data_IF_738054751896
#
_entry.id   IF_738054751896
#
_cell.length_a   1.000
_cell.length_b   1.000
_cell.length_c   1.000
_cell.angle_alpha   90.00
_cell.angle_beta   90.00
_cell.angle_gamma   90.00
#
_symmetry.space_group_name_H-M   'P 1'
#
loop_
_entity.id
_entity.type
_entity.pdbx_description
1 polymer ?
#
# COMPACT_ATOMS: atom_id res chain seq x y z
N UNK A 1 -8.85 4.54 -27.82
CA UNK A 1 -8.42 4.01 -26.24
C UNK A 1 -6.97 4.40 -26.04
N UNK A 2 -6.56 4.57 -24.60
CA UNK A 2 -5.80 5.14 -23.64
C UNK A 2 -4.55 4.02 -24.07
N UNK A 3 -3.40 4.53 -23.82
CA UNK A 3 -2.31 3.35 -23.20
C UNK A 3 -2.69 2.76 -22.09
N UNK A 4 -3.20 3.59 -20.90
CA UNK A 4 -3.70 2.67 -20.10
C UNK A 4 -4.57 1.71 -20.25
N UNK A 5 -5.77 1.68 -20.54
CA UNK A 5 -6.97 1.11 -21.23
C UNK A 5 -5.65 -0.13 -22.22
N UNK A 6 -5.65 0.10 -22.99
CA UNK A 6 -4.76 -1.31 -23.96
C UNK A 6 -3.73 -2.16 -23.16
N UNK A 7 -2.78 -1.40 -22.20
CA UNK A 7 -2.07 -2.18 -21.29
C UNK A 7 -2.63 -3.01 -20.43
N UNK A 8 -3.55 -2.36 -19.73
CA UNK A 8 -4.89 -3.65 -18.44
C UNK A 8 -5.21 -4.12 -19.28
N UNK A 9 -6.01 -4.07 -20.52
CA UNK A 9 -7.21 -5.18 -21.13
C UNK A 9 -6.24 -6.18 -22.00
N UNK A 10 -4.55 -5.87 -22.21
CA UNK A 10 -3.74 -7.10 -23.22
C UNK A 10 -3.38 -8.06 -21.62
N UNK A 11 -3.61 -8.02 -20.47
CA UNK A 11 -2.99 -8.66 -19.10
C UNK A 11 -4.32 -8.66 -18.19
N UNK A 12 -5.69 -8.70 -19.15
CA UNK A 12 -6.98 -9.60 -19.25
C UNK A 12 -7.60 -8.90 -17.79
N UNK A 13 -7.36 -7.51 -17.55
CA UNK A 13 -8.38 -6.40 -17.03
C UNK A 13 -9.38 -6.52 -17.96
N UNK A 14 -11.03 -6.39 -17.48
CA UNK A 14 -12.21 -6.03 -18.41
C UNK A 14 -11.76 -4.09 -18.25
N UNK A 15 -13.07 -4.07 -19.53
CA UNK A 15 -12.83 -2.75 -19.96
C UNK A 15 -13.08 -1.53 -18.90
N UNK A 16 -14.18 -1.88 -18.18
CA UNK A 16 -14.48 -0.87 -17.39
C UNK A 16 -13.52 -1.19 -16.35
N UNK A 17 -12.90 -1.94 -15.52
CA UNK A 17 -11.96 -1.46 -14.66
C UNK A 17 -10.48 -0.78 -15.75
N UNK A 18 -10.35 -1.01 -16.79
CA UNK A 18 -9.31 -0.52 -17.57
C UNK A 18 -9.66 0.77 -17.44
N UNK A 19 -10.98 1.27 -17.90
CA UNK A 19 -11.33 2.46 -18.30
C UNK A 19 -11.04 3.67 -16.86
N UNK A 20 -11.79 2.98 -15.56
CA UNK A 20 -11.27 3.34 -14.53
C UNK A 20 -10.24 3.36 -13.96
N UNK A 21 -8.78 2.71 -14.38
CA UNK A 21 -7.49 3.19 -13.56
C UNK A 21 -7.46 4.31 -15.46
N UNK A 22 -7.80 4.62 -15.92
CA UNK A 22 -7.70 5.37 -17.04
C UNK A 22 -7.66 6.58 -16.61
N UNK A 23 -9.18 6.55 -16.06
CA UNK A 23 -9.47 7.91 -15.15
C UNK A 23 -8.37 8.81 -14.14
N UNK A 24 -7.83 7.46 -13.47
CA UNK A 24 -7.39 7.40 -12.32
C UNK A 24 -5.96 7.58 -13.00
N UNK A 25 -5.30 7.79 -13.93
CA UNK A 25 -4.39 8.42 -14.40
C UNK A 25 -4.69 9.82 -14.89
N UNK A 26 -5.35 10.10 -15.36
CA UNK A 26 -5.81 11.51 -15.69
C UNK A 26 -6.00 12.48 -14.57
N UNK A 27 -6.40 12.21 -13.87
CA UNK A 27 -6.86 13.05 -12.84
C UNK A 27 -5.50 12.99 -11.75
N UNK A 28 -4.67 11.75 -11.45
CA UNK A 28 -2.95 11.61 -11.34
C UNK A 28 -1.98 12.83 -12.03
N UNK A 29 -2.40 12.83 -13.37
CA UNK A 29 -1.33 14.00 -13.97
C UNK A 29 -1.62 15.16 -13.69
N UNK A 30 -3.18 15.22 -14.10
CA UNK A 30 -3.64 16.86 -13.63
C UNK A 30 -3.25 17.49 -12.07
N UNK A 31 -3.17 16.35 -11.10
CA UNK A 31 -2.74 16.84 -9.74
C UNK A 31 -1.27 17.04 -9.54
N UNK A 32 -0.24 16.02 -10.31
CA UNK A 32 1.22 15.85 -10.33
C UNK A 32 1.68 17.02 -10.55
N UNK A 33 1.03 17.88 -11.36
CA UNK A 33 1.69 19.26 -12.04
C UNK A 33 1.05 20.25 -11.03
N UNK A 34 0.52 20.00 -9.68
CA UNK A 34 0.43 21.05 -8.95
C UNK A 34 0.89 20.55 -7.39
N UNK A 35 1.18 19.87 -6.99
CA UNK A 35 1.68 18.97 -5.69
C UNK A 35 2.81 18.04 -5.81
N UNK A 36 2.94 17.37 -7.24
CA UNK A 36 4.12 16.47 -6.88
C UNK A 36 4.01 15.57 -6.53
N UNK A 37 3.57 14.16 -7.09
CA UNK A 37 2.66 13.14 -6.83
C UNK A 37 3.34 12.31 -7.00
N UNK A 38 3.92 11.65 -8.17
CA UNK A 38 4.95 10.74 -8.79
C UNK A 38 5.63 11.75 -9.39
N UNK A 39 7.13 10.85 -9.54
CA UNK A 39 7.98 10.82 -10.70
C UNK A 39 7.70 10.58 -11.99
N UNK A 40 6.85 9.56 -12.25
CA UNK A 40 6.40 8.74 -12.97
C UNK A 40 4.98 9.14 -13.57
N UNK A 41 5.66 10.38 -14.86
CA UNK A 41 4.23 10.54 -15.78
C UNK A 41 3.96 10.24 -16.98
N UNK A 42 5.41 9.64 -17.36
CA UNK A 42 4.41 8.65 -18.87
C UNK A 42 3.88 7.69 -18.18
N UNK A 43 2.89 7.56 -19.53
CA UNK A 43 1.31 6.78 -19.47
C UNK A 43 1.88 5.48 -19.21
N UNK A 44 2.44 4.60 -20.35
CA UNK A 44 2.74 3.44 -20.21
C UNK A 44 3.73 3.27 -19.05
N UNK A 45 4.49 3.74 -18.27
CA UNK A 45 5.42 3.80 -16.68
C UNK A 45 4.55 3.43 -15.73
N UNK A 46 3.25 4.79 -15.90
CA UNK A 46 2.40 4.12 -14.52
C UNK A 46 1.44 3.11 -14.73
N UNK A 47 0.57 2.87 -15.96
CA UNK A 47 0.43 1.58 -16.08
C UNK A 47 0.70 0.73 -15.41
N UNK A 48 2.42 0.38 -16.12
CA UNK A 48 3.16 -0.68 -15.71
C UNK A 48 3.41 -0.56 -13.62
N UNK A 49 4.11 0.35 -13.57
CA UNK A 49 5.28 0.47 -12.20
C UNK A 49 4.51 1.10 -11.48
N UNK A 50 2.73 1.87 -11.58
CA UNK A 50 1.93 2.21 -10.32
C UNK A 50 0.95 1.21 -10.00
N UNK A 51 -0.14 0.70 -11.79
CA UNK A 51 -1.33 0.47 -11.66
C UNK A 51 -1.09 -1.23 -11.38
N UNK A 52 -0.74 -1.85 -12.46
CA UNK A 52 0.17 -3.57 -12.29
C UNK A 52 0.35 -4.14 -11.03
N UNK A 53 1.91 -3.06 -10.56
CA UNK A 53 2.48 -3.49 -9.63
C UNK A 53 1.68 -3.56 -8.41
N UNK A 54 1.07 -2.37 -7.94
CA UNK A 54 -0.14 -2.35 -6.90
C UNK A 54 -1.13 -3.66 -6.92
N UNK A 55 -1.38 -3.89 -7.87
CA UNK A 55 -2.77 -4.89 -8.10
C UNK A 55 -1.74 -6.53 -8.05
N UNK A 56 -0.66 -6.65 -8.18
CA UNK A 56 0.35 -7.77 -7.82
C UNK A 56 0.23 -7.80 -6.60
N UNK A 57 0.11 -7.18 -5.38
CA UNK A 57 -0.28 -7.72 -3.91
C UNK A 57 -1.77 -8.75 -4.25
N UNK A 58 -2.27 -8.60 -5.11
CA UNK A 58 -3.51 -10.06 -5.03
C UNK A 58 -3.23 -11.11 -5.11
N UNK A 59 -1.85 -11.21 -5.92
CA UNK A 59 -1.24 -12.69 -6.02
C UNK A 59 -1.14 -13.65 -4.78
N UNK A 60 -0.78 -13.27 -3.37
CA UNK A 60 -0.29 -13.63 -2.31
C UNK A 60 -1.57 -14.37 -1.82
N UNK A 61 -3.25 -14.21 -2.34
CA UNK A 61 -4.50 -14.50 -2.11
C UNK A 61 -4.81 -14.53 -0.78
N UNK A 62 -4.38 -13.69 -0.28
CA UNK A 62 -4.84 -12.99 1.56
C UNK A 62 -6.02 -12.23 1.25
N UNK A 63 -6.43 -11.87 0.29
CA UNK A 63 -7.38 -10.61 0.29
C UNK A 63 -8.82 -11.38 0.20
N UNK A 64 -9.29 -12.09 1.39
CA UNK A 64 -10.64 -12.17 1.29
C UNK A 64 -12.02 -11.44 0.99
N UNK A 65 -13.17 -11.36 1.06
CA UNK A 65 -14.71 -10.75 0.68
C UNK A 65 -14.81 -10.15 1.82
N UNK A 66 -15.29 -8.49 1.81
CA UNK A 66 -15.42 -7.73 3.01
C UNK A 66 -14.04 -7.36 3.67
N UNK A 67 -13.32 -7.84 3.54
CA UNK A 67 -11.67 -7.83 4.32
C UNK A 67 -11.63 -5.85 4.72
N UNK A 68 -11.01 -5.82 5.97
CA UNK A 68 -10.65 -4.10 6.39
C UNK A 68 -8.99 -4.07 5.90
N UNK A 69 -9.38 -2.74 5.48
CA UNK A 69 -7.39 -3.09 4.49
C UNK A 69 -7.28 -1.40 5.03
N UNK A 70 -6.10 -1.12 5.65
CA UNK A 70 -5.19 0.23 5.67
C UNK A 70 -3.98 0.13 4.36
N UNK A 71 -4.08 1.25 4.25
CA UNK A 71 -2.63 1.34 3.20
C UNK A 71 -2.28 2.78 3.85
N UNK A 72 -0.72 2.70 4.25
CA UNK A 72 -0.26 3.30 5.11
C UNK A 72 0.84 3.66 4.57
N UNK A 73 1.14 5.27 4.53
CA UNK A 73 1.99 6.10 3.37
C UNK A 73 1.57 6.19 2.20
N UNK A 74 0.44 5.93 1.82
CA UNK A 74 -0.56 5.65 0.47
C UNK A 74 0.22 6.30 -0.21
N UNK A 75 0.36 7.76 -0.36
CA UNK A 75 1.17 8.91 -1.55
C UNK A 75 -0.26 9.25 -2.56
N UNK A 76 0.05 8.67 -3.65
CA UNK A 76 -0.64 9.00 -4.38
C UNK A 76 -1.90 7.99 -4.61
N UNK A 77 -2.37 7.00 -3.79
CA UNK A 77 -3.42 6.20 -3.59
C UNK A 77 -2.68 4.92 -3.97
N UNK A 78 -1.25 4.35 -3.99
CA UNK A 78 -0.47 3.12 -4.26
C UNK A 78 0.25 2.61 -2.96
N UNK A 79 -0.16 1.16 -2.90
CA UNK A 79 -0.87 0.57 -3.56
C UNK A 79 -2.18 0.09 -3.46
N UNK A 80 -3.28 1.00 -2.00
CA UNK A 80 -4.26 0.85 -1.62
C UNK A 80 -5.34 0.59 -3.41
N UNK A 81 -5.68 2.21 -3.87
CA UNK A 81 -6.43 2.50 -4.63
C UNK A 81 -6.58 1.27 -6.12
N UNK A 82 -5.81 1.31 -6.44
CA UNK A 82 -5.60 0.01 -7.53
C UNK A 82 -6.13 -1.34 -6.93
N UNK A 83 -5.47 -1.77 -6.06
CA UNK A 83 -6.87 -2.85 -4.84
C UNK A 83 -7.73 -3.07 -4.79
N UNK A 84 -8.26 -1.85 -4.46
CA UNK A 84 -9.33 -1.30 -3.86
C UNK A 84 -10.76 -1.38 -5.86
N UNK A 85 -9.55 -0.58 -6.56
CA UNK A 85 -10.46 -0.57 -8.18
C UNK A 85 -10.81 -2.50 -8.21
N UNK A 86 -9.79 -2.87 -8.24
CA UNK A 86 -9.77 -4.14 -8.77
C UNK A 86 -10.67 -5.32 -7.45
N UNK A 87 -11.14 -4.94 -6.55
CA UNK A 87 -11.65 -5.72 -4.96
C UNK A 87 -12.09 -4.20 -4.45
N UNK A 88 -13.80 -4.45 -5.45
CA UNK A 88 -14.83 -3.07 -4.18
C UNK A 88 -15.43 -3.47 -3.14
N UNK A 89 -15.59 -5.35 -2.91
CA UNK A 89 -15.98 -5.76 -2.07
C UNK A 89 -15.02 -5.42 -0.79
N UNK A 90 -14.07 -5.02 -0.70
CA UNK A 90 -13.08 -4.79 0.56
C UNK A 90 -13.30 -3.24 1.18
N UNK A 91 -13.14 -3.21 2.50
CA UNK A 91 -12.98 -1.74 3.20
C UNK A 91 -11.63 -1.41 3.02
N UNK A 92 -11.05 0.09 2.56
CA UNK A 92 -10.44 0.24 2.16
C UNK A 92 -10.01 1.80 3.29
N UNK A 93 -9.19 2.00 3.72
CA UNK A 93 -8.58 3.19 4.74
C UNK A 93 -7.18 3.59 3.86
N UNK A 94 -6.78 4.81 3.83
CA UNK A 94 -5.67 5.37 3.14
C UNK A 94 -5.26 6.58 3.70
N UNK A 95 -3.70 6.35 4.49
CA UNK A 95 -3.48 7.00 5.56
C UNK A 95 -2.56 7.80 4.79
N UNK A 96 -2.34 9.59 4.84
CA UNK A 96 -1.20 9.95 4.70
C UNK A 96 -0.36 10.97 5.18
N UNK A 97 0.07 11.56 5.52
CA UNK A 97 0.78 12.72 6.43
C UNK A 97 0.67 14.00 5.91
N UNK A 98 0.42 13.76 4.66
CA UNK A 98 0.26 15.08 3.77
C UNK A 98 -1.26 15.68 3.48
N UNK A 99 -1.74 16.39 3.81
CA UNK A 99 -3.34 16.99 3.60
C UNK A 99 -3.76 16.90 2.19
N UNK A 100 -3.10 17.75 1.08
CA UNK A 100 -2.89 17.83 -0.29
C UNK A 100 -2.94 16.66 -0.93
N UNK A 101 -2.25 15.39 -0.41
CA UNK A 101 -2.40 14.12 -0.94
C UNK A 101 -3.32 13.89 -0.46
N UNK A 102 -4.11 13.38 1.03
CA UNK A 102 -5.68 13.26 1.04
C UNK A 102 -6.72 14.04 -0.10
N UNK A 103 -6.32 15.04 -0.30
CA UNK A 103 -7.44 15.79 -0.91
C UNK A 103 -7.76 15.23 -2.54
N UNK A 104 -6.19 14.81 -3.26
CA UNK A 104 -6.03 13.79 -4.10
C UNK A 104 -6.93 12.86 -4.22
N UNK A 105 -6.60 12.23 -3.44
CA UNK A 105 -7.35 10.42 -3.36
C UNK A 105 -8.90 11.02 -2.93
N UNK A 106 -9.65 11.87 -2.20
CA UNK A 106 -10.69 12.05 -2.28
C UNK A 106 -11.05 12.45 -3.40
N UNK A 107 -11.07 13.10 -4.27
CA UNK A 107 -11.31 13.16 -5.71
C UNK A 107 -10.94 11.78 -6.77
N UNK A 108 -10.34 11.61 -6.86
CA UNK A 108 -9.94 9.96 -7.43
C UNK A 108 -11.30 9.04 -6.53
N UNK A 109 -11.29 8.68 -5.31
CA UNK A 109 -12.58 8.05 -4.64
C UNK A 109 -13.73 8.57 -5.06
N UNK A 110 -14.28 9.47 -5.27
CA UNK A 110 -15.44 10.30 -5.71
C UNK A 110 -15.76 10.14 -7.34
N UNK A 111 -14.37 10.05 -7.89
CA UNK A 111 -14.24 10.26 -9.53
C UNK A 111 -14.91 8.69 -10.05
N UNK A 112 -14.23 8.09 -9.34
CA UNK A 112 -14.64 6.30 -9.41
C UNK A 112 -15.74 5.91 -8.85
N UNK A 113 -16.50 6.40 -8.20
CA UNK A 113 -17.52 5.93 -7.23
C UNK A 113 -16.92 4.64 -6.08
N UNK A 114 -15.97 4.90 -5.55
CA UNK A 114 -15.33 3.91 -4.49
C UNK A 114 -16.18 3.61 -3.48
N UNK A 115 -16.72 3.24 -3.37
CA UNK A 115 -17.77 2.79 -1.57
C UNK A 115 -16.84 2.51 -0.98
N UNK A 116 -17.12 2.29 0.14
CA UNK A 116 -16.22 1.71 1.51
C UNK A 116 -14.73 2.20 1.52
N UNK A 117 -14.58 3.43 1.01
CA UNK A 117 -13.15 4.05 0.80
C UNK A 117 -12.78 5.24 1.84
N UNK A 118 -12.26 5.32 2.39
CA UNK A 118 -12.03 6.64 3.52
C UNK A 118 -10.46 7.07 3.71
N UNK A 119 -10.22 8.41 3.92
CA UNK A 119 -9.00 9.15 3.92
C UNK A 119 -8.65 9.63 4.80
N UNK A 120 -7.52 9.29 5.64
CA UNK A 120 -7.47 10.05 7.20
C UNK A 120 -6.00 10.81 6.89
N UNK A 121 -6.21 12.12 7.11
CA UNK A 121 -4.49 13.01 7.53
C UNK A 121 -4.55 12.56 8.57
N UNK A 122 -3.07 11.97 8.90
CA UNK A 122 -2.23 11.54 10.04
C UNK A 122 -1.23 10.77 9.44
N UNK A 123 0.13 11.34 10.36
CA UNK A 123 0.87 10.28 10.81
C UNK A 123 0.95 9.03 10.89
N UNK A 124 1.27 7.54 10.47
CA UNK A 124 1.29 6.63 10.93
C UNK A 124 1.93 6.33 12.68
N UNK A 125 2.73 7.06 13.17
CA UNK A 125 2.86 7.34 14.52
C UNK A 125 1.59 7.54 15.19
N UNK A 126 1.17 8.19 15.14
CA UNK A 126 0.23 8.95 15.71
C UNK A 126 -1.76 7.63 16.16
N UNK A 127 -1.65 7.56 14.88
CA UNK A 127 -2.66 6.94 14.23
C UNK A 127 -2.72 5.68 14.90
N UNK A 128 -1.46 4.90 14.64
CA UNK A 128 -1.03 3.51 14.89
C UNK A 128 -1.24 3.32 17.25
N UNK A 129 -1.77 4.54 17.43
CA UNK A 129 -1.85 4.70 19.27
C UNK A 129 -2.99 4.65 19.65
N UNK A 130 -4.18 5.67 18.15
CA UNK A 130 -5.74 5.58 18.44
C UNK A 130 -6.40 4.13 18.40
N UNK A 131 -6.80 4.08 19.59
CA UNK A 131 -7.58 2.84 19.58
C UNK A 131 -8.78 2.19 18.67
N UNK A 132 -9.24 3.25 17.90
CA UNK A 132 -10.40 3.40 16.82
C UNK A 132 -9.58 2.67 15.31
N UNK A 133 -8.20 2.68 15.46
CA UNK A 133 -7.35 2.01 14.26
C UNK A 133 -6.55 1.24 14.86
N UNK A 134 -6.06 0.95 16.13
CA UNK A 134 -4.85 0.18 16.45
C UNK A 134 -5.72 -1.38 16.13
N UNK A 135 -4.69 -2.31 15.74
CA UNK A 135 -5.36 -4.00 15.79
C UNK A 135 -6.64 -3.69 14.97
N UNK A 136 -6.93 -3.66 14.19
CA UNK A 136 -8.62 -3.42 13.68
C UNK A 136 -8.47 -3.77 12.43
N UNK A 137 -7.00 -3.93 11.69
CA UNK A 137 -7.49 -3.94 10.48
C UNK A 137 -7.28 -5.91 10.17
N UNK A 138 -7.71 -6.53 8.79
CA UNK A 138 -7.63 -7.38 8.68
C UNK A 138 -5.80 -7.61 7.48
N UNK A 139 -5.49 -6.05 6.72
CA UNK A 139 -4.52 -5.99 6.12
C UNK A 139 -4.09 -5.07 6.18
N UNK A 140 -2.59 -4.87 6.62
CA UNK A 140 -1.99 -3.39 6.44
C UNK A 140 -1.05 -3.55 5.21
N UNK A 141 -1.18 -2.43 3.89
CA UNK A 141 -0.22 -2.59 2.88
C UNK A 141 0.31 -1.52 2.70
N UNK A 142 1.78 -1.24 2.22
CA UNK A 142 2.26 -0.42 2.44
C UNK A 142 3.29 -0.28 0.92
N UNK A 143 3.55 0.71 0.32
CA UNK A 143 4.78 0.64 -0.87
C UNK A 143 5.99 1.94 -0.97
N UNK A 144 6.79 1.38 -0.96
CA UNK A 144 8.06 2.88 -1.13
C UNK A 144 8.34 3.95 -0.21
N UNK A 145 7.48 3.91 1.07
CA UNK A 145 7.79 4.55 2.26
C UNK A 145 9.37 4.82 3.02
N UNK A 146 9.69 3.43 3.66
CA UNK A 146 10.72 2.99 4.18
C UNK A 146 10.98 2.29 4.06
N UNK A 147 12.49 1.42 4.62
CA UNK A 147 13.11 0.44 4.81
C UNK A 147 11.93 -0.89 5.81
N UNK A 148 11.90 -1.92 5.36
CA UNK A 148 11.33 -3.02 6.00
C UNK A 148 11.06 -2.29 7.91
N UNK A 149 12.52 -2.37 8.18
CA UNK A 149 12.48 -1.96 9.98
C UNK A 149 11.85 -1.37 10.25
N UNK A 150 11.19 0.34 9.70
CA UNK A 150 10.77 1.37 9.97
C UNK A 150 9.26 0.54 9.43
N UNK A 151 9.35 0.87 8.11
CA UNK A 151 7.98 -0.16 7.88
C UNK A 151 6.97 -0.95 8.75
N UNK A 152 7.88 -1.96 9.31
CA UNK A 152 7.41 -3.24 9.95
C UNK A 152 6.72 -2.15 11.78
N UNK A 153 7.36 -1.33 12.12
CA UNK A 153 7.08 -0.34 13.29
C UNK A 153 5.83 0.37 12.80
N UNK A 154 5.70 0.69 11.25
CA UNK A 154 4.68 2.02 11.36
C UNK A 154 2.73 1.19 10.97
N UNK A 155 3.76 -0.27 9.94
CA UNK A 155 2.19 -0.70 9.74
C UNK A 155 2.14 -1.71 10.56
N UNK A 156 2.64 -2.19 11.40
CA UNK A 156 2.01 -4.10 12.32
C UNK A 156 1.02 -3.01 13.78
N UNK A 157 1.29 -2.07 14.46
CA UNK A 157 0.20 -1.56 14.86
C UNK A 157 -1.73 -1.77 14.99
N UNK A 158 -1.78 -1.40 13.18
CA UNK A 158 -2.94 -1.32 12.75
C UNK A 158 -3.17 -2.70 12.28
N UNK A 159 -2.55 -3.95 12.43
CA UNK A 159 -2.76 -5.37 11.76
C UNK A 159 -3.22 -6.33 13.17
N UNK A 160 -4.63 -6.60 13.38
CA UNK A 160 -5.20 -7.47 13.70
C UNK A 160 -4.52 -8.47 14.33
N UNK A 161 -4.56 -9.32 15.04
CA UNK A 161 -3.52 -10.76 15.49
C UNK A 161 -4.74 -11.86 14.42
N UNK A 162 -3.55 -12.88 13.97
CA UNK A 162 -4.10 -13.40 12.70
C UNK A 162 -4.15 -12.80 11.58
N UNK A 163 -4.17 -11.02 11.37
CA UNK A 163 -3.97 -10.82 10.16
C UNK A 163 -2.78 -10.58 9.45
N UNK A 164 -2.49 -9.82 8.28
CA UNK A 164 -1.17 -9.77 7.40
C UNK A 164 -0.46 -8.39 7.71
N UNK A 165 0.39 -8.30 7.57
CA UNK A 165 1.54 -6.97 6.67
C UNK A 165 1.48 -7.56 5.24
N UNK A 166 1.41 -6.97 4.47
CA UNK A 166 2.01 -7.06 2.78
C UNK A 166 2.89 -6.10 2.15
N UNK A 167 4.00 -5.84 2.29
CA UNK A 167 5.04 -4.95 1.80
C UNK A 167 5.39 -4.58 0.44
N UNK A 168 5.38 -3.99 -0.50
CA UNK A 168 5.31 -4.16 -1.51
C UNK A 168 6.67 -3.60 -1.78
N UNK A 169 8.25 -4.50 -2.35
CA UNK A 169 9.22 -4.19 -2.18
C UNK A 169 10.03 -4.19 -3.43
N UNK A 170 11.13 -4.04 -3.59
CA UNK A 170 11.92 -4.00 -4.96
C UNK A 170 13.12 -4.73 -4.37
N UNK A 171 14.21 -4.93 -5.40
CA UNK A 171 14.99 -6.21 -5.30
C UNK A 171 15.96 -6.52 -3.96
N UNK A 172 15.97 -5.37 -3.58
CA UNK A 172 16.58 -5.50 -1.99
C UNK A 172 15.56 -6.16 -0.56
N UNK A 173 14.75 -6.67 -0.86
CA UNK A 173 13.59 -7.34 -0.46
C UNK A 173 14.01 -8.13 0.75
N UNK A 174 15.43 -9.24 0.50
CA UNK A 174 15.49 -10.40 1.05
C UNK A 174 16.55 -9.52 2.30
N UNK A 175 17.37 -8.83 1.59
CA UNK A 175 18.28 -7.79 2.97
C UNK A 175 17.78 -7.44 3.84
N UNK A 176 16.43 -6.20 3.57
CA UNK A 176 15.60 -5.69 4.08
C UNK A 176 15.47 -6.62 5.23
N UNK A 177 14.38 -7.60 4.77
CA UNK A 177 13.98 -8.82 5.90
C UNK A 177 14.95 -9.11 6.99
N UNK A 178 16.10 -9.38 6.15
CA UNK A 178 17.44 -10.15 7.34
C UNK A 178 17.37 -8.82 8.21
N UNK A 179 17.43 -7.60 8.09
CA UNK A 179 17.60 -6.40 8.93
C UNK A 179 16.42 -6.71 9.90
N UNK A 180 15.18 -6.68 9.64
CA UNK A 180 14.04 -6.42 9.89
C UNK A 180 13.43 -7.82 11.08
N UNK A 181 14.23 -8.87 11.12
CA UNK A 181 14.11 -9.92 11.63
C UNK A 181 13.13 -9.17 13.30
N UNK A 182 14.15 -8.67 14.19
CA UNK A 182 14.19 -8.22 15.44
C UNK A 182 12.87 -7.39 15.32
N UNK A 183 12.09 -6.21 14.42
CA UNK A 183 11.40 -5.56 14.48
C UNK A 183 10.09 -6.34 14.47
N UNK A 184 10.27 -7.09 13.15
CA UNK A 184 8.90 -8.18 13.06
C UNK A 184 8.63 -8.95 14.79
N UNK A 185 9.73 -9.89 15.33
CA UNK A 185 9.54 -10.23 16.26
C UNK A 185 9.17 -9.66 17.54
N UNK A 186 9.84 -8.24 17.48
CA UNK A 186 9.16 -7.03 18.53
C UNK A 186 7.80 -6.66 18.52
N UNK A 187 7.52 -6.45 16.98
CA UNK A 187 6.07 -6.02 17.12
C UNK A 187 4.48 -7.09 17.10
N UNK A 188 4.98 -8.17 17.20
CA UNK A 188 4.40 -9.33 17.38
C UNK A 188 3.97 -9.83 15.79
N UNK A 189 4.72 -9.98 14.93
CA UNK A 189 4.85 -10.69 13.66
C UNK A 189 5.64 -11.59 13.87
N UNK A 190 5.54 -12.10 12.67
CA UNK A 190 5.86 -13.57 12.43
C UNK A 190 6.39 -13.28 10.47
N UNK A 191 7.27 -13.79 9.85
CA UNK A 191 7.45 -13.88 8.73
C UNK A 191 7.04 -14.73 7.95
N UNK A 192 6.49 -14.83 6.84
CA UNK A 192 5.78 -16.05 6.20
C UNK A 192 6.32 -16.65 4.85
N UNK A 193 6.43 -15.62 3.90
CA UNK A 193 7.01 -15.64 2.57
C UNK A 193 7.83 -14.36 1.88
N UNK A 194 8.48 -14.16 1.03
CA UNK A 194 8.92 -13.36 -0.05
C UNK A 194 8.23 -13.78 -1.34
N UNK A 195 7.30 -13.54 -1.45
CA UNK A 195 7.05 -14.09 -3.39
C UNK A 195 7.33 -13.25 -4.23
N UNK A 196 8.38 -13.28 -5.16
CA UNK A 196 8.87 -12.81 -5.91
C UNK A 196 8.01 -12.74 -7.36
N UNK A 197 8.06 -11.22 -8.30
CA UNK A 197 7.18 -11.43 -9.28
C UNK A 197 7.21 -10.44 -10.12
N UNK A 198 7.20 -10.99 -11.65
CA UNK A 198 7.43 -10.47 -12.74
C UNK A 198 6.30 -9.22 -13.14
N UNK A 199 6.74 -8.00 -13.65
CA UNK A 199 6.01 -7.11 -14.33
C UNK A 199 6.48 -7.18 -15.88
N UNK A 200 6.20 -8.18 -16.77
CA UNK A 200 6.65 -7.80 -18.46
C UNK A 200 6.82 -6.37 -19.06
N UNK A 201 7.54 -6.04 -19.87
CA UNK A 201 8.14 -4.78 -20.02
C UNK A 201 8.86 -4.19 -19.09
N UNK A 202 8.82 -4.52 -17.99
CA UNK A 202 10.11 -3.99 -16.32
C UNK A 202 11.27 -4.74 -16.29
N UNK A 203 12.19 -4.02 -16.16
CA UNK A 203 13.27 -4.50 -15.45
C UNK A 203 13.38 -5.10 -14.09
N UNK A 204 12.36 -4.51 -13.60
CA UNK A 204 12.60 -5.01 -11.99
C UNK A 204 12.09 -5.87 -11.04
N UNK A 205 12.72 -6.31 -10.26
CA UNK A 205 12.58 -7.53 -9.65
C UNK A 205 11.59 -6.91 -8.03
N UNK A 206 10.53 -7.08 -8.40
CA UNK A 206 9.52 -7.44 -7.66
C UNK A 206 9.20 -7.97 -6.76
N UNK A 207 8.82 -7.97 -5.36
CA UNK A 207 8.69 -8.96 -4.11
C UNK A 207 7.42 -8.06 -3.40
N UNK A 208 6.78 -9.23 -3.13
CA UNK A 208 5.65 -9.09 -1.91
C UNK A 208 6.75 -9.60 -0.18
N UNK A 209 6.30 -9.02 0.87
CA UNK A 209 7.12 -9.43 2.07
C UNK A 209 5.92 -9.40 2.58
N UNK A 210 5.43 -10.71 3.32
CA UNK A 210 4.36 -11.12 3.99
C UNK A 210 4.95 -11.63 5.38
N UNK A 211 4.13 -10.83 6.16
CA UNK A 211 4.08 -10.92 7.78
C UNK A 211 2.96 -10.89 8.08
N UNK A 212 2.62 -12.51 8.93
CA UNK A 212 1.61 -12.47 9.94
C UNK A 212 1.61 -12.09 11.11
N UNK A 213 0.44 -11.15 11.55
CA UNK A 213 0.28 -10.90 13.11
C UNK A 213 0.33 -12.14 14.01
N UNK A 214 1.22 -12.46 14.77
CA UNK A 214 0.95 -13.60 16.16
C UNK A 214 0.48 -13.12 17.18
N UNK A 215 1.45 -12.13 17.37
CA UNK A 215 0.92 -11.44 19.14
C UNK A 215 0.25 -9.97 18.76
N UNK A 216 -0.18 -9.56 19.64
CA UNK A 216 -0.40 -8.04 20.02
C UNK A 216 0.88 -6.98 19.99
N UNK A 217 0.82 -6.10 19.49
CA UNK A 217 2.33 -4.94 19.34
C UNK A 217 2.51 -4.24 20.43
N UNK A 218 3.27 -4.56 21.41
CA UNK A 218 3.49 -3.86 22.93
C UNK A 218 3.11 -2.52 22.50
N UNK A 219 2.44 -1.66 23.70
CA UNK A 219 1.87 -0.61 23.81
C UNK A 219 2.60 0.24 23.22
N UNK A 220 3.88 0.42 23.98
CA UNK A 220 5.02 1.46 23.55
C UNK A 220 5.90 1.57 22.13
N UNK A 221 4.86 1.06 20.72
CA UNK A 221 4.94 1.37 19.71
C UNK A 221 3.78 1.54 19.44
N UNK A 222 3.63 2.14 17.82
CA UNK A 222 4.97 2.33 17.33
C UNK A 222 5.50 3.85 18.06
N UNK A 223 6.68 3.78 18.17
CA UNK A 223 7.73 5.40 18.31
C UNK A 223 7.21 6.36 18.22
N UNK A 224 7.27 7.52 18.68
CA UNK A 224 7.06 8.98 18.13
C UNK A 224 8.16 9.16 16.90
N UNK A 225 7.53 9.68 15.74
CA UNK A 225 8.31 10.56 14.69
C UNK A 225 9.22 11.16 15.71
N UNK A 226 10.45 11.71 15.04
CA UNK A 226 10.80 10.59 13.64
C UNK A 226 11.49 9.87 13.95
N UNK A 227 11.56 8.81 15.58
CA UNK A 227 12.63 7.85 15.72
C UNK A 227 12.43 6.33 14.80
N UNK A 228 11.06 5.98 14.68
CA UNK A 228 10.92 4.79 13.76
C UNK A 228 12.07 4.63 12.44
N UNK A 229 11.95 5.99 11.36
CA UNK A 229 12.51 6.34 10.47
C UNK A 229 14.18 6.74 10.35
N UNK A 230 14.48 7.29 11.69
CA UNK A 230 15.79 7.69 12.03
C UNK A 230 16.48 6.57 12.74
N UNK A 231 15.75 5.73 13.62
CA UNK A 231 17.14 4.55 14.49
C UNK A 231 16.04 3.71 14.53
N UNK A 232 15.44 2.45 13.36
CA UNK A 232 15.00 1.76 12.55
C UNK A 232 15.41 0.63 14.25
N UNK A 233 14.27 0.19 14.03
CA UNK A 233 14.68 -1.48 15.15
C UNK A 233 15.39 -2.54 13.92
N UNK A 234 16.56 -2.68 14.73
CA UNK A 234 17.57 -3.34 13.43
C UNK A 234 18.14 -4.63 14.73
#
# INVERSE_FOLDING_TARGET
>A
MSITTDILEKRGFDSKTSMEFDTYYQTLIYWNEKINLTAITDEKEAALKHFVDSVSALRCNLFKENMSIIDVGTGAGFPGLPIKICRKDLKLTLVDSLNKRVNFLNEVISKLGLGDTYTIHARAEELGKNKDHREKYDICVSRAVANLCSLTELCMPFVKVGGYFVSLKGPKAKEELIEAKKAIEMLGGEFVEIMNYDIDETELNHNLVIIKKIKPTPEKFPRNAPKPIKNPIK
#
